data_IF_480342736115
#
_entry.id   IF_480342736115
#
_cell.length_a   1.000
_cell.length_b   1.000
_cell.length_c   1.000
_cell.angle_alpha   90.00
_cell.angle_beta   90.00
_cell.angle_gamma   90.00
#
_symmetry.space_group_name_H-M   'P 1'
#
loop_
_entity.id
_entity.type
_entity.pdbx_description
1 polymer ?
#
# COMPACT_ATOMS: atom_id res chain seq x y z
N UNK A 1 -80.95 47.80 -17.38
CA UNK A 1 -79.50 47.08 -18.75
C UNK A 1 -78.62 48.15 -18.93
N UNK A 2 -77.42 48.18 -19.08
CA UNK A 2 -76.15 48.89 -19.43
C UNK A 2 -75.22 48.58 -18.48
N UNK A 3 -74.21 47.83 -19.24
CA UNK A 3 -72.80 47.19 -18.65
C UNK A 3 -71.86 48.59 -19.02
N UNK A 4 -70.94 48.45 -17.89
CA UNK A 4 -69.60 49.37 -18.48
C UNK A 4 -68.71 49.02 -17.27
N UNK A 5 -68.04 48.61 -16.98
CA UNK A 5 -66.17 48.54 -17.13
C UNK A 5 -65.35 49.14 -15.99
N UNK A 6 -64.70 48.00 -15.22
CA UNK A 6 -63.55 48.62 -14.78
C UNK A 6 -62.64 47.75 -15.34
N UNK A 7 -61.46 48.21 -15.35
CA UNK A 7 -60.08 48.19 -16.43
C UNK A 7 -59.14 47.15 -14.86
N UNK A 8 -58.86 45.93 -15.39
CA UNK A 8 -57.71 45.32 -14.87
C UNK A 8 -56.45 45.72 -15.31
N UNK A 9 -55.95 46.03 -14.35
CA UNK A 9 -54.57 46.04 -13.83
C UNK A 9 -53.78 45.03 -14.14
N UNK A 10 -53.33 44.49 -15.37
CA UNK A 10 -52.39 43.19 -15.12
C UNK A 10 -50.83 43.82 -14.07
N UNK A 11 -50.50 43.03 -13.28
CA UNK A 11 -49.12 43.26 -12.70
C UNK A 11 -48.16 42.26 -13.31
N UNK A 12 -47.42 42.03 -14.01
CA UNK A 12 -46.45 40.79 -14.23
C UNK A 12 -45.50 41.10 -13.64
N UNK A 13 -45.56 39.49 -12.70
CA UNK A 13 -44.65 39.57 -11.77
C UNK A 13 -43.70 38.59 -12.71
N UNK A 14 -42.42 38.83 -13.38
CA UNK A 14 -41.56 37.91 -13.74
C UNK A 14 -41.04 37.13 -12.95
N UNK A 15 -41.32 35.81 -12.41
CA UNK A 15 -40.39 34.98 -12.04
C UNK A 15 -39.04 34.58 -12.27
N UNK A 16 -37.61 34.95 -11.71
CA UNK A 16 -36.77 34.17 -12.16
C UNK A 16 -36.44 32.72 -12.18
N UNK A 17 -36.36 32.32 -12.19
CA UNK A 17 -36.26 30.89 -12.02
C UNK A 17 -34.54 30.63 -11.80
N UNK A 18 -34.05 30.92 -10.71
CA UNK A 18 -32.83 30.36 -11.15
C UNK A 18 -32.51 28.83 -10.72
N UNK A 19 -32.17 28.27 -12.00
CA UNK A 19 -31.58 27.13 -12.48
C UNK A 19 -30.40 27.16 -11.62
N UNK A 20 -30.46 26.35 -10.49
CA UNK A 20 -29.65 25.96 -9.76
C UNK A 20 -29.21 24.74 -10.46
N UNK A 21 -27.59 25.00 -11.07
CA UNK A 21 -26.65 23.82 -11.63
C UNK A 21 -26.61 22.80 -10.11
N UNK A 22 -27.02 22.07 -10.56
CA UNK A 22 -26.50 20.84 -9.69
C UNK A 22 -24.88 20.47 -9.73
N UNK A 23 -24.06 20.98 -8.71
CA UNK A 23 -23.00 20.40 -8.48
C UNK A 23 -23.51 19.37 -8.01
N UNK A 24 -22.54 18.72 -8.23
CA UNK A 24 -22.87 16.76 -7.84
C UNK A 24 -21.68 16.73 -6.56
N UNK A 25 -22.32 17.23 -5.52
CA UNK A 25 -22.22 17.29 -4.12
C UNK A 25 -22.07 15.71 -4.11
N UNK A 26 -20.33 15.44 -4.05
CA UNK A 26 -20.00 14.01 -3.93
C UNK A 26 -19.58 14.42 -2.38
N UNK A 27 -20.69 13.86 -1.85
CA UNK A 27 -20.26 13.68 -0.10
C UNK A 27 -19.27 13.47 0.35
N UNK A 28 -18.36 14.00 0.98
CA UNK A 28 -16.98 13.81 1.26
C UNK A 28 -16.95 12.09 1.70
N UNK A 29 -16.65 11.24 1.43
CA UNK A 29 -16.67 9.96 2.13
C UNK A 29 -16.09 9.76 3.21
N UNK A 30 -16.37 9.30 4.12
CA UNK A 30 -16.48 8.75 5.74
C UNK A 30 -14.66 8.93 5.78
N UNK A 31 -13.94 9.73 6.29
CA UNK A 31 -12.57 9.70 6.68
C UNK A 31 -11.90 8.28 7.00
N UNK A 32 -11.07 7.53 6.17
CA UNK A 32 -10.47 6.17 6.33
C UNK A 32 -9.25 6.56 7.15
N UNK A 33 -8.85 5.75 7.81
CA UNK A 33 -7.48 4.95 8.67
C UNK A 33 -6.33 4.34 8.05
N UNK A 34 -5.67 4.99 7.06
CA UNK A 34 -4.64 4.11 6.39
C UNK A 34 -3.46 3.77 7.46
N UNK A 35 -3.00 2.70 7.41
CA UNK A 35 -1.33 2.19 7.72
C UNK A 35 -0.56 1.66 6.42
N UNK A 36 0.04 2.21 6.42
CA UNK A 36 0.91 2.03 5.33
C UNK A 36 2.45 1.60 6.00
N UNK A 37 3.04 0.27 5.33
CA UNK A 37 4.16 -0.45 5.73
C UNK A 37 5.10 -1.12 4.13
N UNK A 38 5.84 0.30 4.25
CA UNK A 38 7.06 -0.10 3.05
C UNK A 38 7.34 -1.89 2.96
N UNK A 39 8.54 -2.08 2.17
CA UNK A 39 8.81 -3.05 1.88
C UNK A 39 10.60 -2.96 2.47
N UNK A 40 11.38 -4.34 1.98
CA UNK A 40 12.60 -3.57 2.45
C UNK A 40 13.24 -3.40 1.16
N UNK A 41 14.48 -2.34 2.10
CA UNK A 41 15.53 -1.96 1.15
C UNK A 41 14.92 -0.50 0.93
N UNK A 42 13.60 0.07 1.85
CA UNK A 42 12.85 0.96 1.58
C UNK A 42 12.62 1.49 3.34
N UNK A 43 12.00 2.88 3.38
CA UNK A 43 12.13 3.63 4.19
C UNK A 43 10.33 4.45 4.38
N UNK A 44 9.99 4.97 5.68
CA UNK A 44 8.98 6.18 5.27
C UNK A 44 8.97 6.98 3.86
N UNK A 45 10.18 7.05 3.78
CA UNK A 45 10.11 8.50 2.51
C UNK A 45 9.67 7.80 1.04
N UNK A 46 8.95 6.37 1.02
CA UNK A 46 8.57 6.08 -0.31
C UNK A 46 6.98 6.34 -0.28
N UNK A 47 6.84 6.10 1.01
CA UNK A 47 4.98 7.03 1.41
C UNK A 47 4.88 8.35 1.38
N UNK A 48 5.38 9.38 1.23
CA UNK A 48 5.28 10.48 1.61
C UNK A 48 4.31 11.39 0.58
N UNK A 49 4.40 10.63 -0.65
CA UNK A 49 3.45 11.33 -1.75
C UNK A 49 2.42 11.11 -1.69
N UNK A 50 1.91 9.51 -1.41
CA UNK A 50 0.74 8.84 -1.35
C UNK A 50 -0.02 9.39 0.10
N UNK A 51 1.06 9.35 1.14
CA UNK A 51 0.21 9.82 2.18
C UNK A 51 -0.56 10.85 2.37
N UNK A 52 0.34 12.35 1.43
CA UNK A 52 0.14 13.74 1.37
C UNK A 52 -1.62 13.39 0.56
N UNK A 53 -1.86 12.83 -0.64
CA UNK A 53 -2.65 12.52 -1.44
C UNK A 53 -4.15 11.78 -0.64
N UNK A 54 -3.70 11.13 0.13
CA UNK A 54 -4.57 10.53 1.13
C UNK A 54 -5.50 11.27 2.07
N UNK A 55 -4.32 12.18 2.55
CA UNK A 55 -4.55 13.06 3.67
C UNK A 55 -5.33 14.38 3.30
N UNK A 56 -5.28 14.73 2.01
CA UNK A 56 -5.82 15.17 1.25
C UNK A 56 -6.99 15.70 0.96
N UNK A 57 -7.55 14.01 0.74
CA UNK A 57 -8.92 13.43 0.65
C UNK A 57 -10.07 13.62 2.41
N UNK A 58 -9.09 14.06 3.28
CA UNK A 58 -9.47 13.92 4.57
C UNK A 58 -9.27 12.54 5.29
N UNK A 59 -8.67 11.91 4.90
CA UNK A 59 -8.08 11.00 5.24
C UNK A 59 -7.09 10.72 6.39
N UNK A 60 -7.12 9.98 7.61
CA UNK A 60 -6.23 9.89 8.66
C UNK A 60 -5.17 8.56 8.34
N UNK A 61 -3.48 9.25 8.04
CA UNK A 61 -2.58 8.41 7.10
C UNK A 61 -0.97 7.92 8.28
N UNK A 62 -1.22 6.80 8.98
CA UNK A 62 0.09 6.49 9.57
C UNK A 62 0.91 5.80 8.25
N UNK A 63 2.12 6.41 8.36
CA UNK A 63 3.47 6.01 7.67
C UNK A 63 4.10 5.18 8.90
N UNK A 64 4.54 3.89 8.36
CA UNK A 64 5.18 3.10 9.62
C UNK A 64 6.79 3.09 9.08
N UNK A 65 7.80 3.41 10.43
CA UNK A 65 9.21 3.39 10.12
C UNK A 65 9.22 1.98 11.00
N UNK A 66 9.95 1.52 9.88
CA UNK A 66 10.15 0.07 10.36
C UNK A 66 11.45 -0.29 11.15
N UNK A 67 12.20 -1.09 12.21
CA UNK A 67 13.18 -1.09 13.09
C UNK A 67 14.43 -1.67 12.06
N UNK A 68 15.59 -0.89 12.03
CA UNK A 68 16.47 -0.95 10.98
C UNK A 68 16.82 -0.28 9.65
N UNK A 69 15.21 0.90 9.61
CA UNK A 69 15.44 1.68 8.39
C UNK A 69 14.90 2.41 8.38
N UNK A 70 15.29 3.76 7.70
CA UNK A 70 15.07 5.06 7.28
C UNK A 70 16.08 5.61 8.77
N UNK A 71 15.45 6.36 9.81
CA UNK A 71 16.29 6.99 10.85
C UNK A 71 16.44 5.84 12.01
N UNK A 72 15.86 4.56 12.23
CA UNK A 72 16.16 3.56 13.37
C UNK A 72 17.62 2.99 12.91
N UNK A 73 17.75 3.18 14.26
CA UNK A 73 19.01 2.23 14.18
C UNK A 73 18.91 0.98 14.83
N UNK A 74 18.20 0.17 15.29
CA UNK A 74 17.79 -0.96 15.51
C UNK A 74 19.21 -2.00 15.05
N UNK A 75 19.67 -2.68 15.85
CA UNK A 75 20.98 -3.65 14.84
C UNK A 75 20.39 -4.65 13.82
N UNK A 76 20.26 -4.55 12.78
CA UNK A 76 20.24 -6.05 12.41
C UNK A 76 19.88 -7.64 12.88
N UNK A 77 20.63 -7.53 13.82
CA UNK A 77 20.81 -9.04 14.84
C UNK A 77 19.49 -9.14 15.84
N UNK A 78 18.70 -8.02 16.27
CA UNK A 78 17.67 -7.72 17.00
C UNK A 78 16.81 -7.62 16.07
N UNK A 79 16.45 -7.60 15.10
CA UNK A 79 15.30 -7.57 13.90
C UNK A 79 14.84 -8.62 13.64
N UNK A 80 13.65 -8.69 13.43
CA UNK A 80 12.87 -9.87 13.31
C UNK A 80 11.60 -9.47 12.52
N UNK A 81 10.63 -10.64 11.56
CA UNK A 81 9.67 -10.49 11.76
C UNK A 81 8.27 -10.21 12.99
N UNK A 82 8.91 -10.80 13.88
CA UNK A 82 7.82 -10.32 15.28
C UNK A 82 7.91 -8.87 15.36
N UNK A 83 9.10 -8.46 15.14
CA UNK A 83 9.48 -6.92 15.62
C UNK A 83 8.72 -6.12 14.76
N UNK A 84 8.93 -6.37 13.50
CA UNK A 84 7.92 -5.72 12.27
C UNK A 84 6.92 -5.54 12.71
N UNK A 85 6.02 -7.12 13.08
CA UNK A 85 4.59 -6.88 13.71
C UNK A 85 4.53 -5.90 14.15
N UNK A 86 5.14 -6.18 15.71
CA UNK A 86 5.43 -5.36 17.42
C UNK A 86 4.83 -3.93 16.94
N UNK A 87 5.98 -3.07 15.76
CA UNK A 87 6.17 -2.00 15.49
C UNK A 87 4.92 -1.54 14.87
N UNK A 88 3.78 -2.28 13.85
CA UNK A 88 2.70 -2.04 12.66
C UNK A 88 1.57 -2.47 14.24
N UNK A 89 1.55 -3.09 14.69
CA UNK A 89 0.72 -3.19 15.79
C UNK A 89 0.68 -1.95 16.91
N UNK A 90 1.80 -0.98 17.25
CA UNK A 90 1.90 -0.23 18.09
C UNK A 90 1.24 0.54 17.42
N UNK A 91 1.40 1.36 15.83
CA UNK A 91 0.86 1.87 14.97
C UNK A 91 -0.32 1.55 15.01
N UNK A 92 -1.32 0.99 15.08
CA UNK A 92 -2.50 0.42 14.52
C UNK A 92 -3.29 0.92 16.15
N UNK A 93 -2.55 0.97 17.20
CA UNK A 93 -2.75 1.08 18.45
C UNK A 93 -3.45 2.46 19.17
N UNK A 94 -2.76 3.01 18.16
CA UNK A 94 -3.28 4.66 17.80
C UNK A 94 -4.45 5.37 17.60
N UNK A 95 -4.82 4.72 16.57
CA UNK A 95 -6.56 4.50 15.45
C UNK A 95 -7.57 4.39 16.59
N UNK A 96 -7.79 5.28 16.54
CA UNK A 96 -9.64 4.43 16.68
C UNK A 96 -10.09 4.39 15.50
N UNK A 97 -11.17 3.24 16.17
CA UNK A 97 -11.65 2.38 14.79
C UNK A 97 -10.23 1.42 13.95
N UNK A 98 -11.20 0.90 12.80
CA UNK A 98 -10.60 0.17 12.11
C UNK A 98 -9.59 0.69 11.21
N UNK A 99 -8.22 0.05 10.69
CA UNK A 99 -7.67 0.55 9.88
C UNK A 99 -7.56 -0.25 8.29
N UNK A 100 -7.56 0.34 7.01
CA UNK A 100 -6.99 -0.25 5.84
C UNK A 100 -5.49 -0.13 5.80
N UNK A 101 -4.82 -1.67 5.84
CA UNK A 101 -3.71 -2.01 6.34
C UNK A 101 -2.96 -2.56 5.22
N UNK A 102 -2.39 -1.50 4.50
CA UNK A 102 -1.41 -1.25 3.62
C UNK A 102 0.02 -1.58 3.42
N UNK A 103 0.45 -2.90 3.02
CA UNK A 103 1.84 -3.34 3.08
C UNK A 103 2.19 -3.46 1.34
N UNK A 104 3.76 -3.44 1.31
CA UNK A 104 4.55 -3.47 -0.46
C UNK A 104 5.71 -4.26 0.19
N UNK A 105 5.73 -4.96 -1.11
CA UNK A 105 6.45 -6.44 -0.52
C UNK A 105 7.14 -6.97 0.33
N UNK A 106 7.76 -6.91 1.10
CA UNK A 106 7.59 -7.61 2.19
C UNK A 106 7.11 -7.33 3.45
N UNK A 107 6.52 -6.11 3.46
CA UNK A 107 4.94 -5.33 3.85
C UNK A 107 4.10 -6.29 4.27
N UNK A 108 3.77 -7.30 3.08
CA UNK A 108 2.87 -8.31 2.89
C UNK A 108 2.47 -9.33 3.87
N UNK A 109 4.23 -9.44 4.21
CA UNK A 109 4.47 -10.67 5.15
C UNK A 109 3.57 -10.12 6.91
N UNK A 110 4.54 -8.91 6.64
CA UNK A 110 4.09 -8.09 8.29
C UNK A 110 2.77 -7.89 8.53
N UNK A 111 1.88 -7.60 7.26
CA UNK A 111 0.33 -7.15 7.57
C UNK A 111 -0.33 -8.53 7.70
N UNK A 112 0.16 -9.58 6.76
CA UNK A 112 -0.57 -10.47 7.45
C UNK A 112 -0.08 -11.03 8.70
N UNK A 113 0.96 -11.15 9.30
CA UNK A 113 1.00 -11.72 10.34
C UNK A 113 0.13 -10.34 11.85
N UNK A 114 -0.04 -9.08 11.12
CA UNK A 114 -0.48 -8.49 12.00
C UNK A 114 -1.81 -8.63 12.29
N UNK A 115 -2.81 -9.28 11.20
CA UNK A 115 -3.81 -9.59 10.89
C UNK A 115 -4.38 -11.04 11.72
N UNK A 116 -3.21 -11.90 11.21
CA UNK A 116 -3.32 -12.97 12.38
C UNK A 116 -3.76 -12.75 13.82
N UNK A 117 -2.73 -11.62 14.64
CA UNK A 117 -3.08 -11.16 15.75
C UNK A 117 -3.91 -10.15 16.15
N UNK A 118 -4.63 -9.34 15.29
CA UNK A 118 -5.61 -7.87 15.46
C UNK A 118 -6.77 -8.37 14.46
N UNK A 119 -7.02 -9.21 13.91
CA UNK A 119 -7.88 -9.48 12.84
C UNK A 119 -9.29 -8.23 13.48
N UNK A 120 -9.84 -8.31 14.58
CA UNK A 120 -11.30 -7.50 14.68
C UNK A 120 -10.20 -5.82 14.07
N UNK A 121 -8.88 -5.35 14.31
CA UNK A 121 -8.33 -4.03 13.58
C UNK A 121 -8.43 -3.61 12.60
N UNK A 122 -8.60 -4.54 11.51
CA UNK A 122 -8.15 -4.47 9.85
C UNK A 122 -9.57 -4.57 9.77
N UNK A 123 -10.04 -3.77 9.15
CA UNK A 123 -10.89 -3.65 7.64
C UNK A 123 -10.85 -4.42 6.50
N UNK A 124 -9.01 -3.85 5.85
CA UNK A 124 -9.02 -4.84 4.82
C UNK A 124 -7.36 -4.46 4.37
N UNK A 125 -6.79 -5.80 4.25
CA UNK A 125 -5.60 -5.80 3.99
C UNK A 125 -5.77 -5.61 2.66
N UNK A 126 -4.31 -4.41 2.07
CA UNK A 126 -4.33 -4.06 1.11
C UNK A 126 -2.56 -4.60 0.56
N UNK A 127 -2.57 -5.35 -0.49
CA UNK A 127 -1.48 -5.55 -1.21
C UNK A 127 -0.90 -5.07 -2.04
N UNK A 128 0.26 -4.03 -2.00
CA UNK A 128 0.85 -3.56 -3.14
C UNK A 128 2.22 -4.25 -3.85
N UNK A 129 2.08 -4.83 -5.18
CA UNK A 129 3.20 -5.65 -5.45
C UNK A 129 4.13 -6.76 -4.42
N UNK A 130 3.16 -7.26 -3.10
CA UNK A 130 3.24 -7.96 -2.27
C UNK A 130 3.62 -8.81 -1.81
N UNK A 131 4.13 -9.49 -1.27
CA UNK A 131 4.20 -11.07 -0.94
C UNK A 131 2.73 -11.47 0.13
N UNK A 132 2.10 -12.13 -0.65
CA UNK A 132 1.26 -12.50 -0.05
C UNK A 132 1.12 -14.36 0.51
N UNK A 133 1.64 -14.43 1.31
CA UNK A 133 1.94 -15.99 2.18
C UNK A 133 0.71 -16.76 2.45
N UNK A 134 0.86 -18.05 2.24
CA UNK A 134 0.43 -18.91 3.19
C UNK A 134 0.79 -19.53 4.18
N UNK A 135 0.00 -19.77 5.40
CA UNK A 135 0.58 -19.95 6.45
C UNK A 135 2.03 -21.22 7.05
N UNK A 136 3.00 -20.93 7.52
CA UNK A 136 4.40 -21.24 7.40
C UNK A 136 5.51 -21.38 6.28
N UNK A 137 5.14 -20.87 5.53
CA UNK A 137 5.95 -20.14 4.19
C UNK A 137 7.02 -18.68 5.32
N UNK A 138 8.25 -18.47 4.81
CA UNK A 138 8.36 -17.61 4.48
C UNK A 138 8.82 -16.60 3.17
N UNK A 139 9.14 -15.76 3.41
CA UNK A 139 9.40 -14.77 2.10
C UNK A 139 10.12 -15.20 1.10
N UNK A 140 11.75 -15.56 1.73
CA UNK A 140 12.66 -16.25 0.87
C UNK A 140 12.31 -17.83 0.31
N UNK A 141 11.12 -18.46 1.03
CA UNK A 141 10.53 -19.67 0.30
C UNK A 141 9.78 -19.15 -1.08
N UNK A 142 8.55 -18.38 -0.57
CA UNK A 142 7.73 -18.21 -2.01
C UNK A 142 8.87 -17.35 -3.11
N UNK A 143 9.65 -16.14 -2.82
CA UNK A 143 10.53 -15.37 -3.77
C UNK A 143 11.34 -16.70 -4.71
N UNK A 144 11.70 -17.78 -3.84
CA UNK A 144 11.91 -19.17 -4.72
C UNK A 144 11.24 -19.34 -5.62
N UNK A 145 9.74 -19.51 -5.78
CA UNK A 145 8.77 -19.83 -6.37
C UNK A 145 8.74 -18.84 -8.43
N UNK A 146 9.29 -17.76 -7.80
CA UNK A 146 9.23 -16.85 -9.00
C UNK A 146 10.35 -17.04 -10.22
N UNK A 147 9.59 -17.75 -11.13
CA UNK A 147 11.05 -17.85 -12.32
C UNK A 147 11.52 -16.59 -12.77
N UNK A 148 10.53 -15.52 -12.97
CA UNK A 148 10.61 -14.63 -13.56
C UNK A 148 10.80 -13.04 -12.57
N UNK A 149 11.21 -13.37 -11.27
CA UNK A 149 12.25 -12.50 -10.67
C UNK A 149 13.66 -12.20 -11.13
N UNK A 150 13.73 -11.08 -11.28
CA UNK A 150 15.59 -10.41 -11.51
C UNK A 150 16.20 -10.31 -10.14
N UNK A 151 15.44 -10.24 -9.26
CA UNK A 151 16.08 -9.70 -7.79
C UNK A 151 16.88 -11.53 -7.47
N UNK A 152 15.99 -12.68 -7.85
CA UNK A 152 16.78 -14.00 -7.41
C UNK A 152 17.64 -14.29 -8.83
N UNK A 153 17.80 -13.40 -9.39
CA UNK A 153 19.31 -13.97 -10.51
C UNK A 153 20.42 -14.24 -9.64
N UNK A 154 21.38 -14.51 -10.75
CA UNK A 154 22.63 -15.29 -9.88
C UNK A 154 23.62 -13.37 -9.97
N UNK A 155 24.33 -13.69 -8.41
CA UNK A 155 25.17 -12.47 -8.48
C UNK A 155 24.51 -11.30 -7.87
N UNK A 156 23.11 -11.21 -7.96
CA UNK A 156 21.84 -10.02 -7.30
C UNK A 156 22.35 -9.51 -6.63
N UNK A 157 22.05 -10.97 -5.25
CA UNK A 157 21.79 -10.28 -4.11
C UNK A 157 23.38 -10.50 -3.31
N UNK A 158 23.72 -9.86 -2.55
CA UNK A 158 24.80 -9.53 -1.89
C UNK A 158 24.84 -10.06 0.17
N UNK A 159 25.13 -11.01 0.78
CA UNK A 159 24.99 -11.61 1.69
C UNK A 159 26.19 -11.42 2.56
N UNK A 160 25.60 -10.71 4.02
CA UNK A 160 26.64 -10.03 4.74
C UNK A 160 26.20 -11.14 6.33
N UNK A 161 27.52 -12.28 6.32
CA UNK A 161 27.24 -13.01 7.71
C UNK A 161 27.37 -12.08 9.08
N UNK A 162 28.67 -11.08 8.51
CA UNK A 162 29.02 -10.65 9.95
C UNK A 162 27.58 -9.47 10.58
N UNK A 163 27.16 -8.77 9.73
CA UNK A 163 26.32 -8.27 10.04
C UNK A 163 24.58 -8.29 10.01
N UNK A 164 24.22 -9.81 9.38
CA UNK A 164 22.99 -9.89 9.40
C UNK A 164 22.46 -9.29 8.45
N UNK A 165 23.36 -9.40 7.38
CA UNK A 165 22.10 -8.37 6.48
C UNK A 165 22.41 -8.74 5.08
N UNK A 166 21.15 -8.26 3.76
CA UNK A 166 21.69 -8.96 2.59
C UNK A 166 21.54 -7.19 1.69
N UNK A 167 22.38 -7.44 0.48
CA UNK A 167 22.35 -5.97 -0.40
C UNK A 167 22.14 -6.41 -1.51
N UNK A 168 21.86 -5.27 -2.25
CA UNK A 168 21.41 -5.70 -3.87
C UNK A 168 22.79 -4.64 -4.69
N UNK A 169 23.21 -5.64 -5.35
CA UNK A 169 24.42 -5.16 -6.18
C UNK A 169 23.77 -3.80 -6.56
N UNK A 170 24.46 -2.62 -6.68
CA UNK A 170 24.75 -1.46 -6.18
C UNK A 170 23.61 -1.39 -7.59
N UNK A 171 24.62 -1.54 -8.81
CA UNK A 171 23.92 -1.45 -10.61
C UNK A 171 22.78 -2.36 -10.79
N UNK A 172 22.38 -2.51 -9.31
CA UNK A 172 20.74 -3.44 -10.18
C UNK A 172 19.68 -2.59 -9.76
N UNK A 173 19.99 -1.72 -8.67
CA UNK A 173 18.64 -1.17 -7.66
C UNK A 173 17.98 -0.43 -8.62
N UNK A 174 18.21 0.66 -9.52
CA UNK A 174 17.31 0.95 -10.39
C UNK A 174 16.64 0.07 -10.93
N UNK A 175 17.00 -0.95 -12.26
CA UNK A 175 16.30 -1.81 -12.74
C UNK A 175 14.99 -2.42 -12.24
N UNK A 176 15.74 -2.90 -10.64
CA UNK A 176 14.94 -3.94 -9.94
C UNK A 176 13.60 -2.95 -9.10
N UNK A 177 13.59 -1.65 -8.41
CA UNK A 177 12.94 -0.90 -7.91
C UNK A 177 12.28 -0.03 -8.12
N UNK A 178 12.67 0.77 -9.22
CA UNK A 178 12.43 1.99 -10.33
C UNK A 178 12.57 2.60 -11.59
N UNK A 179 12.52 1.14 -12.11
CA UNK A 179 13.26 1.63 -13.32
C UNK A 179 12.45 2.24 -14.42
N UNK A 180 10.74 2.53 -13.75
CA UNK A 180 10.24 3.62 -14.72
C UNK A 180 10.00 4.93 -13.73
N UNK A 181 10.95 5.04 -12.88
CA UNK A 181 10.80 6.32 -12.18
C UNK A 181 11.94 7.32 -12.77
N UNK A 182 11.23 8.82 -12.83
CA UNK A 182 12.30 9.65 -13.63
C UNK A 182 13.39 9.49 -12.76
N UNK A 183 14.91 10.49 -13.24
CA UNK A 183 16.51 10.42 -12.51
C UNK A 183 16.05 10.95 -11.53
N UNK A 184 15.32 11.76 -11.18
CA UNK A 184 15.04 12.53 -9.92
C UNK A 184 14.59 11.61 -8.88
N UNK A 185 13.67 11.01 -9.31
CA UNK A 185 12.99 9.56 -8.80
C UNK A 185 14.38 8.08 -8.12
N UNK A 186 14.44 8.36 -9.18
CA UNK A 186 15.48 7.01 -9.10
C UNK A 186 16.70 7.23 -8.27
N UNK A 187 17.80 8.79 -8.32
CA UNK A 187 18.34 9.51 -7.49
C UNK A 187 17.69 9.36 -6.23
N UNK A 188 16.40 9.68 -5.37
CA UNK A 188 15.83 9.52 -4.21
C UNK A 188 15.49 7.74 -3.43
N UNK A 189 15.82 7.17 -4.26
CA UNK A 189 15.69 5.62 -4.23
C UNK A 189 17.23 5.33 -3.74
N UNK A 190 18.64 5.74 -4.67
CA UNK A 190 19.64 5.71 -4.68
C UNK A 190 19.80 6.33 -3.07
N UNK A 191 20.18 7.51 -2.73
CA UNK A 191 19.83 8.49 -1.65
C UNK A 191 19.72 7.81 -0.19
N UNK A 192 18.23 7.32 -0.34
CA UNK A 192 17.91 6.52 0.55
C UNK A 192 17.82 4.89 0.68
N UNK A 193 18.61 4.71 0.27
CA UNK A 193 19.08 3.25 -0.13
C UNK A 193 20.14 2.88 0.98
N UNK A 194 19.78 1.62 2.03
CA UNK A 194 20.46 0.99 3.16
C UNK A 194 20.24 -0.41 2.83
N UNK A 195 21.26 -0.95 3.58
CA UNK A 195 21.61 -2.99 3.49
C UNK A 195 19.73 -3.48 4.44
N UNK A 196 19.55 -4.33 3.95
CA UNK A 196 18.60 -5.15 4.46
C UNK A 196 18.58 -5.97 5.58
N UNK A 197 18.13 -6.14 6.78
CA UNK A 197 17.90 -7.21 7.80
C UNK A 197 17.51 -8.49 7.31
N UNK A 198 18.46 -9.52 7.58
CA UNK A 198 18.24 -10.46 6.77
C UNK A 198 17.34 -11.81 7.21
N UNK A 199 17.32 -11.44 8.61
CA UNK A 199 16.14 -12.44 9.35
C UNK A 199 14.68 -12.38 9.34
N UNK A 200 14.49 -11.09 9.13
CA UNK A 200 12.61 -11.02 8.45
C UNK A 200 12.40 -12.14 7.27
N UNK A 201 13.46 -12.26 6.09
CA UNK A 201 13.62 -12.98 5.46
C UNK A 201 12.94 -14.56 5.51
N UNK A 202 13.44 -14.48 6.61
CA UNK A 202 13.70 -16.56 6.61
C UNK A 202 12.67 -16.98 8.08
N UNK A 203 12.26 -15.78 8.29
CA UNK A 203 11.21 -15.81 10.02
C UNK A 203 9.56 -16.39 9.03
N UNK A 204 9.46 -17.79 9.26
CA UNK A 204 7.62 -17.90 8.71
C UNK A 204 6.52 -17.21 9.65
N UNK A 205 5.83 -16.87 9.15
CA UNK A 205 4.65 -17.00 9.36
C UNK A 205 3.27 -17.71 9.52
N UNK A 206 2.85 -17.96 11.21
CA UNK A 206 1.90 -18.71 11.12
C UNK A 206 0.37 -18.03 10.47
N UNK A 207 -0.44 -18.22 10.04
CA UNK A 207 -1.67 -17.67 9.71
C UNK A 207 -2.86 -19.18 9.90
N UNK A 208 -4.07 -18.72 10.43
CA UNK A 208 -5.24 -19.13 10.33
C UNK A 208 -6.43 -18.71 9.46
N UNK A 209 -7.38 -19.53 9.84
CA UNK A 209 -8.83 -19.00 8.74
C UNK A 209 -9.57 -18.47 9.30
N UNK A 210 -9.26 -18.25 10.84
CA UNK A 210 -10.30 -17.58 11.98
C UNK A 210 -9.97 -16.25 12.17
N UNK A 211 -8.24 -15.90 11.89
CA UNK A 211 -8.18 -14.71 12.43
C UNK A 211 -7.61 -14.30 10.89
N UNK A 212 -6.63 -14.38 10.15
CA UNK A 212 -6.17 -13.67 8.94
C UNK A 212 -7.00 -14.23 7.72
N UNK A 213 -7.26 -15.44 7.88
CA UNK A 213 -8.14 -15.69 7.14
C UNK A 213 -10.20 -14.77 6.60
N UNK A 214 -10.39 -14.57 7.88
CA UNK A 214 -10.89 -13.83 8.33
C UNK A 214 -11.51 -12.30 7.41
N UNK A 215 -10.32 -11.77 7.73
CA UNK A 215 -9.87 -10.30 7.47
C UNK A 215 -9.96 -10.42 5.62
N UNK A 216 -10.86 -9.35 4.72
CA UNK A 216 -10.87 -8.73 3.71
C UNK A 216 -9.63 -8.46 2.33
N UNK A 217 -9.61 -9.17 1.92
CA UNK A 217 -8.11 -8.65 1.17
C UNK A 217 -8.11 -8.33 -0.54
N UNK A 218 -7.04 -7.25 -0.74
CA UNK A 218 -7.44 -6.13 -1.87
C UNK A 218 -5.84 -6.30 -2.19
N UNK A 219 -5.56 -6.72 -3.80
CA UNK A 219 -4.07 -6.43 -4.46
C UNK A 219 -4.24 -5.35 -5.07
N UNK A 220 -2.93 -4.77 -5.35
CA UNK A 220 -2.87 -3.45 -6.25
C UNK A 220 -1.83 -4.46 -7.07
N UNK A 221 -2.07 -5.05 -8.22
CA UNK A 221 -0.85 -5.62 -9.47
C UNK A 221 0.57 -4.83 -10.06
N UNK A 222 1.65 -4.83 -10.13
CA UNK A 222 2.22 -4.15 -10.76
C UNK A 222 2.77 -5.05 -11.95
N UNK A 223 2.59 -3.99 -13.10
CA UNK A 223 2.37 -4.72 -13.95
C UNK A 223 4.21 -4.95 -14.95
N UNK A 224 4.72 -4.40 -14.65
CA UNK A 224 6.15 -4.05 -14.84
C UNK A 224 7.32 -4.48 -13.64
N UNK A 225 6.78 -5.47 -12.86
CA UNK A 225 7.60 -5.33 -11.94
C UNK A 225 8.60 -6.66 -12.00
N UNK A 226 9.90 -6.17 -11.88
CA UNK A 226 11.25 -7.14 -11.89
C UNK A 226 11.46 -8.14 -10.57
N UNK A 227 10.80 -7.54 -9.48
CA UNK A 227 11.10 -8.11 -8.22
C UNK A 227 10.18 -9.21 -8.15
N UNK A 228 9.06 -8.60 -7.52
CA UNK A 228 7.76 -9.42 -7.44
C UNK A 228 7.11 -10.05 -8.65
N UNK A 229 7.45 -10.71 -9.51
CA UNK A 229 7.14 -10.30 -11.16
C UNK A 229 5.16 -11.01 -11.12
N UNK A 230 4.96 -10.24 -12.55
CA UNK A 230 3.41 -10.58 -12.41
C UNK A 230 3.10 -11.92 -12.34
N UNK A 231 3.72 -12.87 -12.87
CA UNK A 231 3.66 -14.49 -12.60
C UNK A 231 3.35 -14.69 -10.76
N UNK A 232 4.34 -14.20 -9.76
CA UNK A 232 4.34 -14.90 -8.52
C UNK A 232 3.19 -14.12 -8.28
N UNK A 233 2.92 -12.65 -8.12
CA UNK A 233 1.01 -11.73 -7.97
C UNK A 233 0.56 -12.35 -8.15
N UNK A 234 -0.01 -13.17 -9.44
CA UNK A 234 -0.77 -13.68 -10.01
C UNK A 234 -1.08 -15.03 -9.23
N UNK A 235 0.21 -15.88 -8.79
CA UNK A 235 -0.44 -16.93 -7.93
C UNK A 235 -0.30 -17.03 -6.59
N UNK A 236 -0.08 -15.81 -6.31
CA UNK A 236 -0.30 -15.51 -4.73
C UNK A 236 -1.90 -15.16 -4.68
N UNK A 237 -2.21 -14.28 -5.67
CA UNK A 237 -3.80 -14.07 -5.63
C UNK A 237 -4.94 -14.99 -6.04
N UNK A 238 -3.99 -15.92 -7.03
CA UNK A 238 -4.90 -17.23 -6.84
C UNK A 238 -5.32 -18.00 -5.93
N UNK A 239 -4.30 -17.87 -4.96
CA UNK A 239 -4.55 -19.16 -3.68
C UNK A 239 -5.36 -17.98 -2.54
N UNK A 240 -4.89 -16.50 -2.38
CA UNK A 240 -4.73 -16.03 -1.07
C UNK A 240 -6.16 -15.12 -1.13
N UNK A 241 -7.75 -15.72 -1.41
CA UNK A 241 -8.70 -15.68 -1.12
C UNK A 241 -9.01 -13.83 -1.34
N UNK A 242 -8.37 -13.47 -2.24
CA UNK A 242 -8.38 -11.71 -2.49
C UNK A 242 -9.57 -11.69 -3.28
N UNK A 243 -10.26 -10.67 -2.60
CA UNK A 243 -11.94 -9.86 -3.05
C UNK A 243 -11.88 -8.86 -3.92
N UNK A 244 -10.68 -8.10 -4.47
CA UNK A 244 -10.49 -7.07 -5.05
C UNK A 244 -9.41 -6.90 -5.67
N UNK A 245 -8.78 -7.14 -6.84
CA UNK A 245 -7.47 -6.66 -7.52
C UNK A 245 -7.78 -5.75 -8.85
N UNK A 246 -7.42 -4.78 -8.29
CA UNK A 246 -6.80 -3.36 -9.24
C UNK A 246 -5.17 -3.53 -9.80
N UNK A 247 -4.94 -2.73 -11.08
CA UNK A 247 -3.74 -3.03 -11.75
C UNK A 247 -3.05 -1.55 -11.77
N UNK A 248 -1.70 -1.67 -11.90
CA UNK A 248 -1.01 -0.36 -12.44
C UNK A 248 -0.07 -1.01 -12.91
N UNK A 249 0.37 0.04 -13.98
CA UNK A 249 1.52 -0.08 -15.27
C UNK A 249 2.63 0.71 -14.48
N UNK A 250 3.43 0.11 -13.17
CA UNK A 250 4.49 0.55 -13.36
C UNK A 250 5.37 -0.46 -13.19
N UNK A 251 6.89 -0.41 -12.78
CA UNK A 251 7.34 -0.85 -11.88
C UNK A 251 7.13 -1.96 -10.13
N UNK A 252 8.18 -2.21 -9.43
CA UNK A 252 7.76 -2.19 -8.13
C UNK A 252 7.83 -1.33 -7.20
N UNK A 253 8.04 -0.06 -7.54
CA UNK A 253 7.39 0.93 -6.15
C UNK A 253 6.44 1.91 -7.04
N UNK A 254 5.19 1.61 -6.95
CA UNK A 254 4.05 2.90 -7.75
C UNK A 254 3.94 4.15 -6.78
N UNK A 255 4.11 4.08 -5.84
CA UNK A 255 4.32 5.03 -4.52
C UNK A 255 5.46 5.94 -5.08
N UNK A 256 6.19 5.76 -5.82
CA UNK A 256 7.35 6.50 -6.27
C UNK A 256 7.18 7.04 -7.68
N UNK A 257 6.94 6.28 -8.85
CA UNK A 257 6.47 6.65 -9.93
C UNK A 257 5.54 6.91 -10.19
N UNK A 258 4.29 6.65 -9.62
CA UNK A 258 2.85 6.63 -10.13
C UNK A 258 2.08 7.28 -8.61
N UNK A 259 2.65 7.98 -7.96
CA UNK A 259 1.98 7.98 -6.44
C UNK A 259 0.44 8.29 -6.32
N UNK A 260 -0.39 9.49 -7.21
CA UNK A 260 -1.43 9.74 -7.44
C UNK A 260 -2.71 8.71 -8.30
N UNK A 261 -2.12 7.41 -8.95
CA UNK A 261 -2.49 6.85 -9.18
C UNK A 261 -2.66 5.55 -8.30
N UNK A 262 -1.71 5.55 -7.84
CA UNK A 262 -1.64 4.64 -6.63
C UNK A 262 -2.44 4.78 -5.52
N UNK A 263 -2.62 6.42 -5.40
CA UNK A 263 -3.60 6.80 -4.00
C UNK A 263 -5.13 6.46 -4.77
N UNK A 264 -4.83 6.81 -5.81
CA UNK A 264 -6.56 6.77 -6.43
C UNK A 264 -7.42 5.37 -6.29
N UNK A 265 -6.40 4.58 -6.34
CA UNK A 265 -6.50 2.80 -6.54
C UNK A 265 -6.93 2.74 -5.19
N UNK A 266 -5.92 3.09 -3.68
CA UNK A 266 -6.10 2.67 -2.76
C UNK A 266 -7.40 3.57 -2.44
N UNK A 267 -7.89 4.69 -2.97
CA UNK A 267 -9.36 5.33 -2.20
C UNK A 267 -10.62 4.33 -3.28
N UNK A 268 -10.62 3.35 -4.43
CA UNK A 268 -11.04 3.17 -5.07
C UNK A 268 -11.24 1.66 -3.80
N UNK A 269 -10.52 1.07 -3.45
CA UNK A 269 -10.55 -0.27 -2.90
C UNK A 269 -11.46 0.56 -1.32
N UNK A 270 -10.63 1.20 -0.26
CA UNK A 270 -11.70 1.60 0.76
C UNK A 270 -13.51 1.88 0.28
N UNK A 271 -13.36 2.12 -0.84
CA UNK A 271 -15.02 2.53 -0.86
C UNK A 271 -16.13 1.06 -1.54
N UNK A 272 -15.24 0.37 -1.66
CA UNK A 272 -15.70 -0.73 -2.26
C UNK A 272 -16.23 -1.94 -0.72
#
# INVERSE_FOLDING_TARGET
MKKLRVIQLLVLVAMFILSSCSSDDVQPANPKNYVLVHGAWQAPYAWQAVKANLEKQGNHVIVVELPGHGADQTPPTEITLDKYKEKVMNAISTVDGKVLLVGHSLGGMIISSVAESIPEKVETLIYVAAYLPVSGLTLDSLAHMDPDSHLGGKDVLIFHTDTYTVDVKQDQIVDLFIQDGTPEVQNLVLNNYRTEPLIPFINPVTLTGQNFGSVKKAYIKTLQDHVVSPYLQNKMISTGNVKSVLEINTGHSPFLSQPDNLSSLLTKIANN
#
